data_IF_611670821671
#
_entry.id   IF_611670821671
#
_cell.length_a   1.000
_cell.length_b   1.000
_cell.length_c   1.000
_cell.angle_alpha   90.00
_cell.angle_beta   90.00
_cell.angle_gamma   90.00
#
_symmetry.space_group_name_H-M   'P 1'
#
loop_
_entity.id
_entity.type
_entity.pdbx_description
1 polymer ?
#
# COMPACT_ATOMS: atom_id res chain seq x y z
N UNK A 1 -13.43 -6.96 22.26
CA UNK A 1 -13.21 -5.52 21.65
C UNK A 1 -12.31 -5.38 20.34
N UNK A 2 -12.34 -5.13 19.29
CA UNK A 2 -11.19 -5.03 18.65
C UNK A 2 -10.35 -3.76 19.12
N UNK A 3 -9.24 -4.15 19.21
CA UNK A 3 -8.20 -2.83 19.30
C UNK A 3 -7.51 -1.61 18.56
N UNK A 4 -7.92 -1.82 17.32
CA UNK A 4 -7.52 -1.99 15.93
C UNK A 4 -7.82 -0.21 16.17
N UNK A 5 -6.84 0.62 15.57
CA UNK A 5 -6.56 1.90 15.78
C UNK A 5 -6.83 2.15 13.94
N UNK A 6 -7.87 2.56 14.34
CA UNK A 6 -8.58 3.07 12.73
C UNK A 6 -7.36 4.63 12.13
N UNK A 7 -6.52 5.20 13.12
CA UNK A 7 -5.77 5.85 12.08
C UNK A 7 -4.07 5.92 12.09
N UNK A 8 -4.07 4.43 12.73
CA UNK A 8 -2.90 3.78 12.03
C UNK A 8 -2.13 4.01 10.96
N UNK A 9 -2.87 3.58 9.88
CA UNK A 9 -2.68 3.62 8.84
C UNK A 9 -2.66 5.31 7.82
N UNK A 10 -3.91 6.03 8.49
CA UNK A 10 -3.65 7.02 7.84
C UNK A 10 -2.72 8.16 8.48
N UNK A 11 -2.02 8.15 9.57
CA UNK A 11 -1.04 8.70 9.55
C UNK A 11 0.23 8.12 9.75
N UNK A 12 0.38 7.35 9.41
CA UNK A 12 1.35 6.67 8.78
C UNK A 12 1.69 7.12 7.35
N UNK A 13 0.70 7.18 6.30
CA UNK A 13 0.57 7.47 5.14
C UNK A 13 1.19 8.59 5.12
N UNK A 14 0.42 9.31 5.26
CA UNK A 14 0.50 11.27 6.16
C UNK A 14 2.29 11.49 5.99
N UNK A 15 2.85 10.42 7.19
CA UNK A 15 3.93 10.61 7.51
C UNK A 15 5.37 10.52 6.61
N UNK A 16 4.43 9.38 5.66
CA UNK A 16 5.41 8.95 4.36
C UNK A 16 5.48 9.92 3.30
N UNK A 17 3.83 10.54 2.77
CA UNK A 17 3.39 11.58 1.69
C UNK A 17 4.58 12.94 2.37
N UNK A 18 5.04 13.63 3.78
CA UNK A 18 5.61 14.62 4.29
C UNK A 18 7.00 14.02 3.78
N UNK A 19 7.75 12.69 3.99
CA UNK A 19 8.84 12.61 3.76
C UNK A 19 9.25 12.50 2.02
N UNK A 20 8.33 12.35 1.20
CA UNK A 20 8.47 11.97 0.10
C UNK A 20 7.38 12.97 -0.94
N UNK A 21 7.49 14.12 -0.36
CA UNK A 21 6.60 15.17 -0.84
C UNK A 21 6.77 15.35 -2.30
N UNK A 22 8.40 15.22 -3.31
CA UNK A 22 8.08 15.55 -4.21
C UNK A 22 7.39 14.33 -5.30
N UNK A 23 7.36 12.68 -4.62
CA UNK A 23 7.22 11.61 -5.73
C UNK A 23 6.04 12.00 -5.43
N UNK A 24 5.07 12.23 -4.22
CA UNK A 24 3.66 12.24 -3.83
C UNK A 24 2.61 13.14 -4.86
N UNK A 25 4.06 13.92 -5.71
CA UNK A 25 2.70 15.34 -6.20
C UNK A 25 2.50 14.20 -8.00
N UNK A 26 3.24 13.40 -8.05
CA UNK A 26 3.12 12.57 -9.32
C UNK A 26 1.89 11.73 -9.04
N UNK A 27 1.29 11.48 -9.98
CA UNK A 27 -0.21 10.61 -9.83
C UNK A 27 0.60 8.79 -9.91
N UNK A 28 0.01 8.30 -9.20
CA UNK A 28 0.30 6.83 -9.38
C UNK A 28 -0.28 6.09 -8.29
N UNK A 29 -0.39 4.90 -8.73
CA UNK A 29 -1.35 3.22 -7.89
C UNK A 29 -0.28 2.46 -7.66
N UNK A 30 -0.27 1.93 -6.59
CA UNK A 30 0.25 0.53 -6.26
C UNK A 30 -0.76 -0.52 -5.60
N UNK A 31 -1.35 -1.43 -6.51
CA UNK A 31 -1.90 -2.70 -6.14
C UNK A 31 -1.13 -3.44 -5.48
N UNK A 32 -1.69 -4.04 -3.90
CA UNK A 32 -1.31 -4.42 -3.66
C UNK A 32 -1.61 -6.40 -3.10
N UNK A 33 -0.59 -6.76 -2.45
CA UNK A 33 -1.24 -8.19 -1.80
C UNK A 33 -0.69 -8.83 -1.53
N UNK A 34 -1.40 -9.55 -0.12
CA UNK A 34 -0.60 -10.40 0.96
C UNK A 34 -0.50 -12.05 0.89
N UNK A 35 0.02 -12.59 1.28
CA UNK A 35 -0.15 -14.04 1.09
C UNK A 35 -1.03 -14.59 1.76
N UNK A 36 -1.72 -15.53 1.26
CA UNK A 36 -3.17 -16.54 1.48
C UNK A 36 -2.79 -16.91 2.99
N UNK A 37 -2.16 -17.56 3.38
CA UNK A 37 -1.59 -18.14 4.71
C UNK A 37 -1.07 -17.41 5.65
N UNK A 38 -0.98 -16.06 5.35
CA UNK A 38 -0.23 -15.30 6.24
C UNK A 38 -0.29 -13.99 6.12
N UNK A 39 -0.43 -12.86 7.38
CA UNK A 39 -0.09 -11.73 7.23
C UNK A 39 1.25 -10.85 6.76
N UNK A 40 1.38 -11.40 5.53
CA UNK A 40 2.71 -10.89 5.24
C UNK A 40 2.57 -10.21 3.31
N UNK A 41 2.73 -9.21 2.74
CA UNK A 41 2.97 -9.05 2.04
C UNK A 41 3.95 -9.96 1.03
N UNK A 42 2.93 -10.40 -0.48
CA UNK A 42 3.08 -11.20 -1.36
C UNK A 42 3.82 -10.76 -2.81
N UNK A 43 3.51 -9.10 -2.78
CA UNK A 43 3.17 -8.97 -4.27
C UNK A 43 2.91 -7.59 -4.05
N UNK A 44 3.17 -6.81 -5.20
CA UNK A 44 2.93 -5.46 -5.70
C UNK A 44 2.71 -5.17 -7.21
N UNK A 45 2.18 -4.08 -7.43
CA UNK A 45 1.87 -3.56 -9.30
C UNK A 45 2.24 -2.24 -9.27
N UNK A 46 2.56 -1.23 -9.54
CA UNK A 46 2.95 -0.14 -9.64
C UNK A 46 2.55 0.47 -11.12
N UNK A 47 1.75 1.26 -11.06
CA UNK A 47 1.33 2.06 -12.22
C UNK A 47 1.87 3.69 -11.89
N UNK A 48 2.41 4.20 -12.63
CA UNK A 48 3.04 5.77 -12.49
C UNK A 48 2.26 6.42 -14.54
N UNK A 49 1.95 7.88 -14.11
CA UNK A 49 1.45 8.33 -14.91
C UNK A 49 2.64 9.24 -15.33
N UNK A 50 3.49 9.51 -14.82
CA UNK A 50 4.89 10.23 -15.28
C UNK A 50 5.98 9.17 -15.30
N UNK A 51 7.23 9.62 -16.68
CA UNK A 51 7.79 8.82 -16.56
C UNK A 51 8.80 9.15 -15.20
N UNK A 52 8.74 9.25 -14.16
CA UNK A 52 9.56 9.18 -12.97
C UNK A 52 9.95 7.96 -12.54
N UNK A 53 9.90 6.96 -13.01
CA UNK A 53 10.14 5.88 -12.70
C UNK A 53 11.41 5.64 -11.85
N UNK A 54 12.53 5.93 -12.64
CA UNK A 54 13.87 6.17 -11.90
C UNK A 54 14.08 6.60 -10.34
N UNK A 55 13.28 8.03 -10.32
CA UNK A 55 13.51 8.83 -9.20
C UNK A 55 12.40 8.18 -8.07
N UNK A 56 11.49 7.45 -8.53
CA UNK A 56 10.53 6.55 -7.50
C UNK A 56 11.20 5.49 -7.07
N UNK A 57 12.22 4.64 -7.43
CA UNK A 57 12.90 3.59 -7.12
C UNK A 57 14.15 4.38 -6.84
N UNK A 58 15.05 5.11 -6.76
CA UNK A 58 16.57 5.51 -6.06
C UNK A 58 15.90 6.42 -5.15
N UNK A 59 14.77 6.97 -4.91
CA UNK A 59 14.53 7.60 -3.85
C UNK A 59 14.37 7.05 -2.32
N UNK A 60 14.26 5.71 -2.71
CA UNK A 60 14.07 4.66 -1.35
C UNK A 60 12.40 4.74 -1.03
N UNK A 61 11.39 5.47 -1.80
CA UNK A 61 10.41 5.56 -1.45
C UNK A 61 9.24 4.12 -2.14
N UNK A 62 9.52 3.33 -3.06
CA UNK A 62 9.23 2.04 -2.99
C UNK A 62 9.40 1.18 -1.89
N UNK A 63 10.84 1.29 -1.46
CA UNK A 63 10.94 0.23 -0.48
C UNK A 63 10.08 0.57 1.06
N UNK A 64 10.13 1.86 0.92
CA UNK A 64 9.40 2.66 2.52
C UNK A 64 7.90 2.44 2.71
N UNK A 65 7.22 2.12 1.56
CA UNK A 65 5.87 1.92 1.10
C UNK A 65 5.19 0.63 1.32
N UNK A 66 6.18 -0.23 0.59
CA UNK A 66 6.61 -2.15 0.95
C UNK A 66 6.36 -2.55 2.28
N UNK A 67 8.06 -1.52 2.89
CA UNK A 67 7.97 -1.92 4.87
C UNK A 67 6.26 -1.31 5.06
N UNK A 68 5.92 -0.56 5.06
CA UNK A 68 4.58 0.18 5.77
C UNK A 68 3.18 -0.81 5.38
N UNK A 69 3.32 -1.37 4.17
CA UNK A 69 1.77 -2.04 3.73
C UNK A 69 1.85 -3.02 4.91
N UNK A 70 3.59 -3.65 4.29
CA UNK A 70 3.74 -5.49 5.68
C UNK A 70 3.00 -5.22 7.25
N UNK A 71 3.66 -3.90 7.44
CA UNK A 71 2.70 -3.50 8.84
C UNK A 71 1.46 -3.15 9.03
N UNK A 72 0.84 -2.46 7.98
CA UNK A 72 -0.32 -2.94 7.41
C UNK A 72 -1.30 -3.71 8.18
N UNK A 73 -0.73 -4.92 6.91
CA UNK A 73 -1.39 -6.27 6.85
C UNK A 73 -1.46 -7.26 8.15
N UNK A 74 0.04 -7.25 8.64
CA UNK A 74 -0.06 -7.50 10.20
C UNK A 74 -0.69 -6.81 11.24
N UNK A 75 -0.74 -5.65 11.36
CA UNK A 75 -1.76 -4.94 12.15
C UNK A 75 -2.92 -5.20 12.07
N UNK A 76 -3.39 -5.14 10.95
CA UNK A 76 -5.05 -5.61 10.96
C UNK A 76 -4.96 -7.22 11.12
N UNK A 77 -3.88 -8.08 10.73
CA UNK A 77 -4.01 -9.30 10.80
C UNK A 77 -3.92 -9.58 12.63
N UNK A 78 -3.10 -9.09 13.30
CA UNK A 78 -3.65 -9.14 14.83
C UNK A 78 -4.54 -8.40 15.42
N UNK A 79 -5.56 -7.90 14.69
CA UNK A 79 -6.35 -7.29 15.03
C UNK A 79 -7.61 -7.62 14.51
N UNK A 80 -8.04 -8.83 14.00
CA UNK A 80 -8.68 -9.76 12.81
C UNK A 80 -10.10 -8.17 12.18
N UNK A 81 -9.16 -7.69 11.83
CA UNK A 81 -9.68 -6.63 10.98
C UNK A 81 -9.52 -7.11 9.54
N UNK A 82 -11.00 -6.63 8.59
CA UNK A 82 -11.03 -7.23 7.16
C UNK A 82 -11.95 -6.22 6.51
N UNK A 83 -11.11 -5.62 4.92
CA UNK A 83 -10.46 -7.03 4.64
C UNK A 83 -8.58 -6.41 4.50
N UNK A 84 -7.75 -7.31 4.67
CA UNK A 84 -6.12 -8.06 5.05
C UNK A 84 -5.66 -8.16 4.17
N UNK A 85 -6.25 -8.78 2.90
CA UNK A 85 -5.22 -9.34 1.89
C UNK A 85 -5.02 -8.80 0.28
N UNK A 86 -6.22 -7.52 0.35
CA UNK A 86 -5.81 -6.69 -1.01
C UNK A 86 -5.66 -5.29 -0.84
N UNK A 87 -5.18 -4.45 -1.98
CA UNK A 87 -5.66 -3.49 -1.24
C UNK A 87 -4.92 -2.34 -2.45
N UNK A 88 -5.53 -1.01 -3.03
CA UNK A 88 -4.77 0.05 -3.48
C UNK A 88 -4.49 1.04 -2.88
N UNK A 89 -3.11 1.20 -2.80
CA UNK A 89 -2.46 2.82 -2.63
C UNK A 89 -2.08 3.65 -3.90
N UNK A 90 -3.07 4.69 -3.48
CA UNK A 90 -2.71 5.76 -4.60
C UNK A 90 -2.58 7.18 -3.75
N UNK A 91 -1.31 7.34 -4.20
CA UNK A 91 -0.76 8.89 -4.40
C UNK A 91 -0.91 10.12 -5.48
N UNK A 92 -0.77 11.08 -5.35
CA UNK A 92 -1.07 12.23 -6.23
C UNK A 92 -1.67 13.76 -5.50
N UNK A 93 -1.14 14.72 -5.89
CA UNK A 93 -1.90 15.84 -5.12
C UNK A 93 -0.87 16.46 -4.01
N UNK A 94 0.03 15.47 -3.48
CA UNK A 94 0.71 15.53 -2.33
C UNK A 94 0.54 14.77 -1.59
N UNK A 95 -0.35 13.79 -1.77
CA UNK A 95 -1.11 12.57 -0.84
C UNK A 95 -0.95 11.40 -1.05
N UNK A 96 -1.11 10.25 0.18
CA UNK A 96 -1.20 9.08 -0.05
C UNK A 96 -2.64 8.44 0.71
N UNK A 97 -3.45 7.79 0.00
CA UNK A 97 -4.65 7.16 0.39
C UNK A 97 -4.08 5.22 0.10
N UNK A 98 -4.89 4.78 1.35
CA UNK A 98 -5.18 3.06 0.91
C UNK A 98 -6.64 2.87 1.03
N UNK A 99 -7.16 2.13 0.04
CA UNK A 99 -8.16 1.22 -0.49
C UNK A 99 -8.21 -0.38 0.06
N UNK A 100 -8.60 -0.48 1.01
CA UNK A 100 -8.53 -2.25 1.04
C UNK A 100 -9.82 -2.92 0.69
N UNK A 101 -9.34 -3.94 0.01
CA UNK A 101 -10.21 -4.68 -0.80
C UNK A 101 -10.38 -6.47 -0.62
N UNK A 102 -11.78 -6.65 -1.02
CA UNK A 102 -11.88 -7.98 -0.51
C UNK A 102 -10.89 -8.82 -1.64
N UNK A 103 -10.95 -10.31 -0.83
CA UNK A 103 -9.47 -11.28 -1.63
C UNK A 103 -10.36 -11.41 -2.98
N UNK A 104 -9.30 -11.16 -3.78
CA UNK A 104 -9.79 -11.63 -5.35
C UNK A 104 -10.22 -10.40 -5.69
N UNK A 105 -10.00 -9.45 -5.60
CA UNK A 105 -10.67 -8.24 -6.51
C UNK A 105 -9.68 -7.26 -7.10
N UNK A 106 -8.46 -8.27 -6.75
CA UNK A 106 -7.10 -7.05 -7.39
C UNK A 106 -6.22 -8.06 -8.93
N UNK A 107 -6.31 -7.70 -9.96
CA UNK A 107 -5.51 -8.86 -10.84
C UNK A 107 -4.58 -9.57 -10.30
N UNK A 108 -3.25 -9.39 -9.07
CA UNK A 108 -2.93 -9.82 -8.44
C UNK A 108 -3.29 -11.29 -7.87
N UNK A 109 -4.23 -11.28 -7.81
CA UNK A 109 -4.89 -12.82 -7.37
C UNK A 109 -5.58 -13.44 -8.81
N UNK A 110 -5.75 -12.85 -9.28
CA UNK A 110 -6.41 -13.96 -10.72
C UNK A 110 -5.27 -14.46 -11.67
N UNK A 111 -3.99 -14.01 -11.57
CA UNK A 111 -3.33 -15.44 -12.29
C UNK A 111 -3.45 -15.36 -13.71
N UNK A 112 -2.58 -14.81 -14.30
CA UNK A 112 -2.97 -15.00 -15.83
C UNK A 112 -3.10 -16.54 -15.97
N UNK A 113 -4.43 -17.28 -16.40
CA UNK A 113 -4.77 -18.33 -17.24
C UNK A 113 -3.64 -18.99 -18.46
#
# INVERSE_FOLDING_TARGET
MSNFDQNFEATRLASLAEQYSDIVKVTGEVVFRAEADDDRLSGTSWTLEEDIFDQVTESGFKLHLIELLDDFIAHRGQCNELPKKEGIVRFGDGDLSIEWLPDGSTHLSKGDS
#
